data_IF_154452026158
#
_entry.id   IF_154452026158
#
_cell.length_a   1.000
_cell.length_b   1.000
_cell.length_c   1.000
_cell.angle_alpha   90.00
_cell.angle_beta   90.00
_cell.angle_gamma   90.00
#
_symmetry.space_group_name_H-M   'P 1'
#
loop_
_entity.id
_entity.type
_entity.pdbx_description
1 polymer ?
#
# COMPACT_ATOMS: atom_id res chain seq x y z
N UNK A 1 11.61 -15.84 6.48
CA UNK A 1 11.48 -15.15 4.90
C UNK A 1 11.70 -15.94 3.74
N UNK A 2 12.43 -17.43 3.31
CA UNK A 2 12.64 -17.77 2.27
C UNK A 2 11.24 -18.48 1.51
N UNK A 3 10.45 -19.16 2.83
CA UNK A 3 9.26 -20.22 2.67
C UNK A 3 8.13 -18.79 1.77
N UNK A 4 8.10 -17.60 1.88
CA UNK A 4 7.71 -16.89 2.03
C UNK A 4 7.64 -16.18 0.48
N UNK A 5 9.30 -16.09 0.29
CA UNK A 5 9.46 -15.46 -1.60
C UNK A 5 9.33 -17.28 -2.26
N UNK A 6 9.52 -18.35 -2.19
CA UNK A 6 9.10 -19.36 -2.56
C UNK A 6 7.62 -19.58 -2.97
N UNK A 7 6.60 -19.37 -2.06
CA UNK A 7 5.74 -18.83 -1.94
C UNK A 7 4.60 -18.02 -2.97
N UNK A 8 5.47 -17.01 -3.41
CA UNK A 8 5.03 -15.86 -4.38
C UNK A 8 4.51 -15.06 -3.42
N UNK A 9 4.05 -15.18 -1.80
CA UNK A 9 3.79 -14.09 -1.23
C UNK A 9 4.93 -12.83 -0.61
N UNK A 10 6.00 -13.07 -0.82
CA UNK A 10 6.83 -11.97 -0.51
C UNK A 10 7.26 -11.71 -2.66
N UNK A 11 6.96 -10.38 -3.08
CA UNK A 11 7.68 -10.01 -4.08
C UNK A 11 6.60 -11.01 -5.82
N UNK A 12 5.73 -11.78 -5.03
CA UNK A 12 4.62 -12.28 -5.89
C UNK A 12 4.35 -11.02 -7.32
N UNK A 13 4.38 -11.56 -8.42
CA UNK A 13 3.90 -10.46 -10.05
C UNK A 13 4.87 -9.60 -9.65
N UNK A 14 5.99 -9.80 -9.67
CA UNK A 14 7.48 -8.76 -9.89
C UNK A 14 7.55 -8.65 -11.70
N UNK A 15 7.75 -8.00 -12.03
CA UNK A 15 8.15 -7.76 -14.01
C UNK A 15 9.63 -7.90 -13.93
N UNK A 16 10.34 -9.33 -14.58
CA UNK A 16 11.20 -10.01 -14.91
C UNK A 16 11.89 -8.68 -15.95
N UNK A 17 13.17 -7.98 -15.60
CA UNK A 17 13.60 -7.67 -16.76
C UNK A 17 14.95 -7.96 -16.78
N UNK A 18 15.05 -8.40 -18.10
CA UNK A 18 16.13 -9.53 -18.97
C UNK A 18 16.78 -9.00 -20.15
N UNK A 19 16.02 -7.80 -21.08
CA UNK A 19 16.64 -7.32 -22.29
C UNK A 19 17.55 -6.53 -21.75
N UNK A 20 18.61 -6.73 -22.33
CA UNK A 20 19.86 -5.83 -22.32
C UNK A 20 19.96 -3.93 -22.58
N UNK A 21 18.87 -4.04 -23.12
CA UNK A 21 18.29 -2.42 -23.71
C UNK A 21 17.71 -1.78 -22.30
N UNK A 22 16.97 -2.68 -21.92
CA UNK A 22 15.72 -2.10 -19.95
C UNK A 22 16.87 -2.40 -19.28
N UNK A 23 17.73 -3.30 -19.30
CA UNK A 23 18.85 -3.32 -17.77
C UNK A 23 19.54 -1.88 -18.32
N UNK A 24 19.93 -1.69 -19.23
CA UNK A 24 21.00 -0.16 -20.17
C UNK A 24 19.76 1.15 -19.52
N UNK A 25 18.68 1.16 -19.65
CA UNK A 25 18.15 2.28 -19.24
C UNK A 25 17.79 2.24 -17.79
N UNK A 26 17.72 1.23 -17.22
CA UNK A 26 17.82 0.76 -15.53
C UNK A 26 18.52 1.60 -15.32
N UNK A 27 19.74 1.39 -15.78
CA UNK A 27 21.45 1.70 -14.73
C UNK A 27 21.36 3.56 -15.64
N UNK A 28 20.75 3.66 -16.35
CA UNK A 28 20.89 5.40 -16.59
C UNK A 28 20.12 6.06 -15.59
N UNK A 29 19.00 5.59 -15.10
CA UNK A 29 17.76 5.72 -14.10
C UNK A 29 18.55 5.92 -12.51
N UNK A 30 19.76 4.45 -12.55
CA UNK A 30 20.34 4.64 -10.91
C UNK A 30 21.29 5.65 -10.93
N UNK A 31 22.28 5.95 -12.34
CA UNK A 31 23.36 6.88 -12.29
C UNK A 31 22.69 8.20 -12.58
N UNK A 32 21.57 8.87 -12.82
CA UNK A 32 20.87 10.13 -12.52
C UNK A 32 20.29 10.25 -11.33
N UNK A 33 19.91 9.41 -10.52
CA UNK A 33 19.84 9.55 -9.13
C UNK A 33 21.57 9.43 -8.70
N UNK A 34 22.61 9.88 -8.82
CA UNK A 34 23.78 9.23 -8.34
C UNK A 34 23.85 8.06 -7.52
N UNK A 35 23.28 7.11 -7.73
CA UNK A 35 23.78 5.50 -7.50
C UNK A 35 24.20 4.87 -7.96
N UNK A 36 25.37 3.59 -7.86
CA UNK A 36 25.74 2.87 -8.65
C UNK A 36 25.05 1.94 -9.58
N UNK A 37 25.60 1.43 -11.04
CA UNK A 37 24.84 0.77 -11.30
C UNK A 37 25.15 -0.66 -11.09
N UNK A 38 23.81 -1.21 -11.51
CA UNK A 38 23.58 -2.51 -11.01
C UNK A 38 25.03 -3.82 -12.11
N UNK A 39 25.07 -4.49 -11.94
CA UNK A 39 25.65 -5.19 -12.39
C UNK A 39 25.20 -6.73 -12.99
N UNK A 40 23.79 -6.45 -12.52
CA UNK A 40 23.19 -7.75 -12.79
C UNK A 40 22.22 -7.88 -13.74
N UNK A 41 22.64 -8.81 -14.93
CA UNK A 41 21.89 -9.31 -16.06
C UNK A 41 20.45 -9.60 -16.12
N UNK A 42 20.09 -9.85 -14.82
CA UNK A 42 18.84 -10.03 -14.87
C UNK A 42 18.44 -9.56 -13.55
N UNK A 43 17.08 -9.08 -13.21
CA UNK A 43 16.46 -8.37 -11.93
C UNK A 43 15.01 -8.39 -12.62
N UNK A 44 13.76 -8.25 -10.82
CA UNK A 44 12.53 -8.10 -11.03
C UNK A 44 12.49 -6.78 -10.29
N UNK A 45 10.77 -5.74 -11.59
CA UNK A 45 11.11 -4.75 -10.56
C UNK A 45 9.35 -4.83 -10.38
N UNK A 46 9.05 -3.63 -9.21
CA UNK A 46 7.53 -3.61 -8.88
C UNK A 46 6.81 -2.19 -9.54
N UNK A 47 6.03 -1.81 -9.42
CA UNK A 47 5.39 -1.28 -10.40
C UNK A 47 6.12 0.07 -10.16
N UNK A 48 6.97 0.93 -8.98
CA UNK A 48 7.91 1.66 -8.85
C UNK A 48 9.23 1.55 -9.77
N UNK A 49 9.38 0.47 -10.32
CA UNK A 49 10.36 0.16 -10.62
C UNK A 49 11.94 -0.51 -9.17
N UNK A 50 11.02 -0.77 -8.18
CA UNK A 50 11.99 -1.07 -7.09
C UNK A 50 12.35 -2.39 -7.71
N UNK A 51 13.74 -2.70 -7.54
CA UNK A 51 13.88 -4.00 -7.33
C UNK A 51 14.64 -4.55 -6.00
N UNK A 52 14.07 -5.56 -5.60
CA UNK A 52 14.89 -6.14 -4.20
C UNK A 52 16.27 -6.50 -4.97
N UNK A 53 16.52 -7.46 -5.78
CA UNK A 53 17.94 -7.67 -6.19
C UNK A 53 19.09 -6.93 -5.83
N UNK A 54 18.49 -5.67 -6.51
CA UNK A 54 19.59 -4.59 -6.82
C UNK A 54 19.37 -3.87 -5.35
N UNK A 55 18.83 -3.71 -4.69
CA UNK A 55 18.67 -3.24 -3.11
C UNK A 55 19.82 -4.63 -2.48
N UNK A 56 19.61 -5.63 -2.76
CA UNK A 56 20.89 -6.18 -2.37
C UNK A 56 22.18 -6.24 -2.47
N UNK A 57 22.52 -6.26 -3.78
CA UNK A 57 23.69 -5.74 -4.48
C UNK A 57 24.37 -4.60 -3.84
N UNK A 58 23.34 -3.34 -3.70
CA UNK A 58 24.12 -2.18 -3.33
C UNK A 58 24.20 -2.18 -1.52
N UNK A 59 23.65 -3.06 -0.98
CA UNK A 59 23.45 -2.73 0.54
C UNK A 59 22.34 -1.98 0.94
N UNK A 60 21.07 -1.76 0.33
CA UNK A 60 20.40 -0.70 0.44
C UNK A 60 19.07 -0.90 0.61
N UNK A 61 18.52 -1.30 1.36
CA UNK A 61 17.13 -1.67 1.17
C UNK A 61 16.11 -0.29 0.77
N UNK A 62 16.48 0.73 0.88
CA UNK A 62 15.55 2.07 0.28
C UNK A 62 16.04 2.67 -0.21
N UNK A 63 17.26 2.41 -1.53
CA UNK A 63 17.85 3.03 -2.34
C UNK A 63 17.02 3.92 -3.30
N UNK A 64 15.52 3.68 -2.88
CA UNK A 64 14.59 4.59 -4.14
C UNK A 64 13.69 5.01 -3.24
N UNK A 65 14.01 4.75 -1.97
CA UNK A 65 12.93 5.43 -0.88
C UNK A 65 13.75 6.44 0.14
N UNK A 66 14.68 7.62 -0.50
CA UNK A 66 15.92 8.45 0.19
C UNK A 66 14.98 8.79 1.71
N UNK A 67 15.38 8.66 2.83
CA UNK A 67 14.76 9.05 3.85
C UNK A 67 13.19 8.68 4.35
N UNK A 68 12.95 7.67 4.00
CA UNK A 68 11.59 7.30 3.83
C UNK A 68 10.63 8.28 3.39
N UNK A 69 11.05 9.50 2.39
CA UNK A 69 9.99 10.54 2.66
C UNK A 69 9.63 10.55 0.65
N UNK A 70 10.67 11.31 0.01
CA UNK A 70 11.02 11.69 -0.87
C UNK A 70 10.84 10.13 -1.79
N UNK A 71 10.42 9.05 -2.33
CA UNK A 71 10.24 7.78 -3.16
C UNK A 71 10.69 8.44 -4.42
N UNK A 72 11.46 7.81 -5.05
CA UNK A 72 12.00 7.45 -6.20
C UNK A 72 11.56 6.40 -6.91
N UNK A 73 11.18 6.97 -8.37
CA UNK A 73 10.67 5.65 -9.41
C UNK A 73 11.25 6.08 -10.37
N UNK A 74 11.15 4.50 -11.15
CA UNK A 74 11.92 4.52 -12.33
C UNK A 74 10.81 3.52 -13.30
N UNK A 75 10.45 3.95 -14.33
CA UNK A 75 9.07 3.94 -15.53
C UNK A 75 9.86 3.18 -16.77
N UNK A 76 10.04 1.84 -16.66
CA UNK A 76 10.53 1.35 -17.90
C UNK A 76 9.97 1.14 -19.42
N UNK A 77 8.79 0.76 -18.68
CA UNK A 77 7.43 -0.16 -19.37
C UNK A 77 6.64 0.06 -18.80
N UNK A 78 4.46 0.41 -19.73
CA UNK A 78 3.71 0.27 -19.45
C UNK A 78 3.16 -0.86 -18.16
N UNK A 79 3.63 -1.64 -19.15
CA UNK A 79 2.89 -3.10 -18.56
C UNK A 79 3.41 -2.76 -16.77
N UNK A 80 4.32 -1.73 -16.20
CA UNK A 80 4.61 -1.68 -14.63
C UNK A 80 3.19 -1.66 -14.01
N UNK A 81 2.23 -0.96 -14.99
CA UNK A 81 0.70 -0.58 -14.16
C UNK A 81 0.34 -1.66 -13.46
N UNK A 82 0.23 -3.04 -13.64
CA UNK A 82 -0.60 -4.12 -12.87
C UNK A 82 0.54 -4.81 -12.32
N UNK A 83 1.49 -4.32 -11.68
CA UNK A 83 2.57 -4.69 -11.04
C UNK A 83 2.11 -3.84 -9.37
N UNK A 84 2.47 -5.13 -8.26
CA UNK A 84 2.23 -4.27 -6.79
C UNK A 84 3.65 -3.69 -6.69
N UNK A 85 2.98 -2.91 -5.52
CA UNK A 85 4.01 -1.97 -4.63
C UNK A 85 4.54 -3.13 -3.54
N UNK A 86 5.85 -3.60 -3.72
CA UNK A 86 6.43 -3.63 -2.47
C UNK A 86 7.07 -3.52 -1.28
N UNK A 87 7.90 -2.46 -1.59
CA UNK A 87 8.37 -1.50 -0.61
C UNK A 87 8.07 -0.21 -0.56
N UNK A 88 7.26 0.15 0.33
CA UNK A 88 6.86 1.63 0.56
C UNK A 88 6.79 1.80 2.36
N UNK A 89 6.83 3.44 2.09
CA UNK A 89 7.02 3.98 3.76
C UNK A 89 5.52 4.22 4.30
N UNK A 90 4.34 4.85 2.75
CA UNK A 90 3.30 5.13 2.46
C UNK A 90 2.09 4.09 2.44
N UNK A 91 1.27 4.12 2.72
CA UNK A 91 -0.09 3.32 2.18
C UNK A 91 -0.82 3.87 1.02
N UNK A 92 -0.05 4.76 0.58
CA UNK A 92 -1.19 5.43 -0.49
C UNK A 92 -0.46 5.52 -2.02
N UNK A 93 0.68 5.27 -1.84
CA UNK A 93 1.79 4.90 -3.04
C UNK A 93 1.21 4.40 -4.34
N UNK A 94 1.03 2.98 -3.62
CA UNK A 94 -0.02 1.89 -4.83
C UNK A 94 -1.00 2.63 -5.74
N UNK A 95 -2.12 3.46 -5.05
CA UNK A 95 -3.02 4.05 -5.44
C UNK A 95 -2.52 5.23 -6.71
N UNK A 96 -1.62 6.20 -5.46
CA UNK A 96 -0.83 7.21 -6.38
C UNK A 96 -0.24 7.21 -7.73
N UNK A 97 0.43 5.33 -7.51
CA UNK A 97 1.23 5.29 -8.80
C UNK A 97 0.27 4.69 -9.99
N UNK A 98 -0.85 3.86 -9.41
CA UNK A 98 -2.16 3.84 -10.70
C UNK A 98 -2.55 5.15 -11.05
N UNK A 99 -2.94 5.54 -10.09
CA UNK A 99 -3.58 6.79 -10.77
C UNK A 99 -2.71 7.98 -11.88
N UNK A 100 -0.90 7.89 -11.47
CA UNK A 100 -0.31 8.45 -12.40
C UNK A 100 -0.08 7.56 -13.59
N UNK A 101 -0.41 6.51 -13.80
CA UNK A 101 -0.23 5.49 -14.54
C UNK A 101 -1.08 5.75 -15.62
N UNK A 102 -2.25 5.69 -14.93
CA UNK A 102 -4.08 6.36 -15.65
C UNK A 102 -3.73 7.53 -16.67
N UNK A 103 -3.51 8.24 -15.52
CA UNK A 103 -3.78 9.62 -16.11
C UNK A 103 -2.59 10.24 -17.15
N UNK A 104 -1.84 9.28 -17.19
CA UNK A 104 -0.54 10.14 -18.36
C UNK A 104 -0.36 8.43 -19.12
N UNK A 105 -1.07 7.47 -19.61
CA UNK A 105 -0.45 6.52 -19.91
C UNK A 105 -0.19 6.59 -21.65
N UNK A 106 -0.58 7.43 -22.27
CA UNK A 106 -0.32 7.78 -23.58
C UNK A 106 1.12 8.76 -23.77
N UNK A 107 1.29 9.34 -22.48
CA UNK A 107 2.94 10.15 -22.44
C UNK A 107 3.87 8.54 -21.97
N UNK A 108 3.90 7.91 -21.08
CA UNK A 108 4.47 6.83 -20.45
C UNK A 108 4.69 5.76 -21.66
N UNK A 109 3.82 5.08 -22.26
CA UNK A 109 3.66 4.36 -23.63
C UNK A 109 4.45 5.23 -25.04
N UNK A 110 4.46 6.53 -25.33
CA UNK A 110 5.57 6.79 -26.06
C UNK A 110 6.62 7.09 -25.66
N UNK A 111 7.26 7.25 -24.47
CA UNK A 111 8.45 7.75 -24.21
C UNK A 111 9.05 6.27 -23.21
N UNK A 112 8.85 5.05 -23.27
CA UNK A 112 9.00 3.68 -22.86
C UNK A 112 9.03 3.32 -23.71
N UNK A 113 8.91 3.51 -25.08
CA UNK A 113 9.65 2.92 -26.62
C UNK A 113 11.10 3.23 -26.99
N UNK A 114 11.42 4.68 -26.31
CA UNK A 114 12.63 4.93 -26.62
C UNK A 114 13.50 5.29 -25.23
N UNK A 115 13.07 5.29 -24.43
CA UNK A 115 13.64 5.87 -23.22
C UNK A 115 12.81 5.52 -21.79
N UNK A 116 13.54 6.22 -20.81
CA UNK A 116 13.10 5.95 -19.41
C UNK A 116 12.66 6.56 -18.60
N UNK A 117 11.36 6.93 -18.15
CA UNK A 117 11.02 7.45 -17.22
C UNK A 117 11.61 7.68 -15.52
N UNK A 118 12.27 8.64 -15.15
CA UNK A 118 12.04 8.24 -13.78
C UNK A 118 12.18 9.56 -13.18
N UNK A 119 12.10 9.50 -11.36
CA UNK A 119 11.62 10.75 -10.64
C UNK A 119 11.37 10.84 -9.59
N UNK A 120 10.91 11.64 -8.87
CA UNK A 120 10.45 11.41 -6.92
C UNK A 120 9.22 12.29 -7.02
N UNK A 121 8.86 11.45 -6.35
CA UNK A 121 7.20 11.84 -5.39
C UNK A 121 7.74 12.50 -4.54
N UNK A 122 7.49 13.86 -4.82
CA UNK A 122 7.90 15.05 -4.20
C UNK A 122 6.58 15.49 -3.02
N UNK A 123 7.33 15.01 -1.72
CA UNK A 123 6.51 15.97 -0.40
C UNK A 123 7.26 17.40 -0.37
N UNK A 124 5.96 17.95 0.47
CA UNK A 124 6.42 19.40 0.76
C UNK A 124 7.45 19.19 2.00
N UNK A 125 7.53 17.83 2.46
CA UNK A 125 8.98 17.87 3.62
C UNK A 125 10.19 17.04 3.32
N UNK A 126 11.41 17.08 3.46
CA UNK A 126 12.61 16.81 3.12
C UNK A 126 12.63 15.72 4.24
N UNK A 127 12.70 15.95 5.38
CA UNK A 127 12.41 14.91 6.32
C UNK A 127 11.62 14.69 7.36
N UNK A 128 10.94 13.68 7.60
CA UNK A 128 9.98 13.26 8.57
C UNK A 128 10.94 13.53 9.99
N UNK A 129 10.94 14.45 11.77
CA UNK A 129 11.62 14.13 12.37
C UNK A 129 10.24 14.13 13.66
N UNK A 130 8.73 14.35 13.26
CA UNK A 130 8.05 15.17 14.22
C UNK A 130 6.30 14.75 13.26
N UNK A 131 5.25 14.39 13.71
CA UNK A 131 3.85 14.30 13.22
C UNK A 131 3.18 15.43 12.81
N UNK A 132 4.34 16.68 12.98
CA UNK A 132 3.72 17.79 12.23
C UNK A 132 3.97 17.57 11.15
N UNK A 133 5.03 17.25 10.72
CA UNK A 133 5.86 17.07 9.60
C UNK A 133 5.46 16.55 8.39
N UNK A 134 5.09 15.41 9.12
CA UNK A 134 3.69 14.24 8.63
C UNK A 134 2.29 14.82 8.06
N UNK A 135 1.81 15.61 9.09
CA UNK A 135 0.64 16.69 8.78
C UNK A 135 0.74 17.44 7.80
N UNK A 136 1.83 18.23 7.19
CA UNK A 136 2.25 19.05 6.35
C UNK A 136 2.22 18.77 5.19
N UNK A 137 2.28 17.06 4.82
CA UNK A 137 2.22 16.25 3.54
C UNK A 137 0.94 16.48 3.33
N UNK A 138 0.09 17.54 2.54
CA UNK A 138 -1.20 17.53 1.87
C UNK A 138 -1.21 17.15 0.82
N UNK A 139 -0.31 17.66 -0.20
CA UNK A 139 -0.68 16.97 -1.74
C UNK A 139 1.00 16.69 -1.94
N UNK A 140 1.36 15.96 -3.33
CA UNK A 140 1.77 14.91 -3.56
C UNK A 140 2.07 15.61 -4.84
N UNK A 141 3.56 15.70 -5.35
CA UNK A 141 4.13 16.57 -6.83
C UNK A 141 5.07 15.20 -7.45
N UNK A 142 4.48 14.92 -8.76
CA UNK A 142 5.29 13.96 -9.33
C UNK A 142 6.28 14.54 -10.01
N UNK A 143 7.64 14.72 -9.63
CA UNK A 143 8.47 15.15 -10.91
C UNK A 143 8.60 14.25 -11.41
N UNK A 144 8.86 14.45 -13.26
CA UNK A 144 9.30 13.27 -13.83
C UNK A 144 10.45 13.50 -14.68
N UNK A 145 11.45 13.02 -15.05
CA UNK A 145 12.45 12.92 -15.69
C UNK A 145 12.37 11.91 -16.24
N UNK A 146 13.19 11.92 -17.69
CA UNK A 146 13.66 11.13 -18.61
C UNK A 146 15.11 11.08 -18.87
N UNK A 147 15.69 9.75 -18.97
CA UNK A 147 17.12 9.90 -18.90
C UNK A 147 17.80 10.46 -19.97
N UNK A 148 17.60 10.48 -21.37
CA UNK A 148 18.12 11.10 -22.45
C UNK A 148 17.30 12.83 -22.79
N UNK A 149 16.56 13.49 -21.73
CA UNK A 149 16.56 14.28 -21.78
C UNK A 149 15.27 14.43 -22.63
N UNK A 150 14.66 13.74 -23.05
CA UNK A 150 13.34 13.47 -24.13
C UNK A 150 12.35 14.85 -23.79
N UNK A 151 11.96 14.97 -22.40
CA UNK A 151 11.07 15.64 -22.18
C UNK A 151 11.62 16.94 -21.85
N UNK A 152 12.69 17.25 -21.16
CA UNK A 152 13.33 18.79 -21.55
C UNK A 152 13.46 19.21 -23.11
N UNK A 153 13.69 18.82 -23.77
CA UNK A 153 13.81 18.72 -25.27
C UNK A 153 12.30 18.92 -26.05
N UNK A 154 11.70 18.31 -25.45
CA UNK A 154 9.97 18.45 -26.40
C UNK A 154 9.41 19.66 -25.58
N UNK A 155 10.02 19.88 -24.04
CA UNK A 155 9.64 21.54 -23.69
C UNK A 155 10.11 22.58 -24.68
N UNK A 156 11.06 22.70 -24.58
CA UNK A 156 12.15 23.32 -25.52
C UNK A 156 11.42 23.85 -26.73
N UNK A 157 11.26 22.31 -27.66
CA UNK A 157 10.58 22.37 -29.20
C UNK A 157 9.02 22.92 -29.07
N UNK A 158 8.20 22.98 -28.15
CA UNK A 158 7.35 23.90 -27.35
C UNK A 158 7.45 25.20 -27.37
N UNK A 159 7.97 25.60 -26.74
CA UNK A 159 8.55 27.37 -26.33
C UNK A 159 8.82 27.70 -27.86
N UNK A 160 9.64 26.98 -28.74
CA UNK A 160 10.29 27.77 -29.97
C UNK A 160 8.80 27.68 -30.71
N UNK A 161 8.02 26.42 -30.83
CA UNK A 161 6.69 26.81 -31.69
C UNK A 161 5.86 27.76 -31.38
N UNK A 162 6.08 28.07 -29.69
CA UNK A 162 5.21 29.70 -29.44
C UNK A 162 5.55 30.84 -29.48
N UNK A 163 6.62 30.84 -29.73
CA UNK A 163 7.73 31.86 -30.05
C UNK A 163 7.71 32.02 -31.75
N UNK A 164 7.67 30.85 -32.35
CA UNK A 164 7.45 31.24 -33.59
C UNK A 164 6.33 31.96 -34.19
N UNK A 165 4.78 31.46 -33.68
CA UNK A 165 3.54 31.85 -33.79
C UNK A 165 3.79 32.88 -33.25
N UNK A 166 3.79 33.30 -31.70
CA UNK A 166 4.21 34.67 -31.25
C UNK A 166 4.35 36.22 -31.72
N UNK A 167 5.70 35.74 -31.91
CA UNK A 167 7.07 36.75 -32.27
C UNK A 167 6.96 37.11 -34.07
N UNK A 168 6.50 38.46 -34.52
CA UNK A 168 6.40 38.82 -35.99
C UNK A 168 7.72 38.11 -36.70
N UNK A 169 9.18 37.81 -36.08
CA UNK A 169 10.46 37.95 -36.65
C UNK A 169 10.88 36.62 -36.78
N UNK A 170 10.50 35.58 -35.52
CA UNK A 170 10.90 34.83 -35.34
C UNK A 170 10.80 33.64 -36.40
N UNK A 171 10.49 33.81 -37.69
CA UNK A 171 10.44 33.01 -38.74
C UNK A 171 11.78 33.23 -39.85
N UNK A 172 11.83 34.30 -39.25
CA UNK A 172 13.55 35.04 -39.74
C UNK A 172 14.99 34.53 -38.86
N UNK A 173 15.19 33.80 -37.71
CA UNK A 173 15.86 33.47 -37.09
C UNK A 173 16.31 31.85 -37.45
N UNK A 174 17.43 32.04 -38.61
CA UNK A 174 17.34 30.18 -39.34
C UNK A 174 18.25 29.44 -37.93
N UNK A 175 18.55 29.73 -36.80
CA UNK A 175 19.30 29.63 -35.71
C UNK A 175 18.31 28.38 -34.69
N UNK A 176 17.41 29.80 -34.88
CA UNK A 176 16.33 29.11 -33.95
C UNK A 176 15.45 27.95 -34.67
N UNK A 177 14.97 28.31 -36.18
CA UNK A 177 14.56 27.05 -37.52
C UNK A 177 15.31 25.71 -36.64
N UNK A 178 16.85 26.05 -37.31
CA UNK A 178 17.86 24.64 -37.23
C UNK A 178 17.66 23.94 -35.92
N UNK A 179 17.35 24.44 -34.52
CA UNK A 179 17.60 24.19 -33.53
C UNK A 179 15.95 23.30 -33.44
N UNK A 180 14.97 24.00 -33.52
CA UNK A 180 13.90 23.03 -33.79
C UNK A 180 13.29 21.88 -34.80
N UNK A 181 13.97 21.78 -35.89
CA UNK A 181 14.50 20.72 -36.51
C UNK A 181 15.23 19.64 -36.07
N UNK A 182 16.44 20.50 -35.15
CA UNK A 182 17.12 19.05 -33.96
C UNK A 182 16.15 18.77 -33.51
N UNK A 183 15.82 19.34 -32.38
CA UNK A 183 14.39 18.72 -31.25
C UNK A 183 13.22 18.00 -31.92
N UNK A 184 13.21 18.75 -33.10
CA UNK A 184 11.77 17.43 -33.40
C UNK A 184 12.05 15.99 -34.05
N UNK A 185 13.88 16.29 -34.39
CA UNK A 185 14.18 14.67 -34.69
C UNK A 185 14.50 13.85 -33.67
N UNK A 186 14.86 14.37 -32.62
CA UNK A 186 14.83 13.45 -31.67
C UNK A 186 13.58 13.11 -30.78
N UNK A 187 12.55 14.25 -30.83
CA UNK A 187 11.47 13.97 -30.01
C UNK A 187 10.54 13.78 -30.24
N UNK A 188 10.57 13.43 -32.36
CA UNK A 188 9.16 13.00 -33.26
C UNK A 188 8.27 14.16 -32.63
N UNK A 189 7.39 14.08 -33.57
CA UNK A 189 5.76 15.05 -33.44
C UNK A 189 5.26 15.33 -32.24
N UNK A 190 5.65 16.35 -31.51
CA UNK A 190 4.61 16.84 -30.09
C UNK A 190 3.99 17.59 -29.96
N UNK A 191 2.89 17.73 -31.42
CA UNK A 191 1.92 17.92 -31.02
C UNK A 191 0.74 16.73 -31.70
N UNK A 192 1.60 15.55 -32.09
CA UNK A 192 0.27 14.63 -31.94
C UNK A 192 0.71 13.57 -30.90
N UNK A 193 2.13 13.50 -30.56
CA UNK A 193 2.43 12.65 -29.81
C UNK A 193 2.66 14.04 -28.03
N UNK A 194 1.50 13.63 -27.16
CA UNK A 194 1.72 14.33 -25.75
C UNK A 194 3.08 13.43 -24.99
N UNK A 195 4.47 13.90 -25.17
CA UNK A 195 5.66 13.33 -24.40
C UNK A 195 5.26 14.25 -22.74
N UNK A 196 5.38 14.85 -22.56
CA UNK A 196 4.85 15.43 -20.93
C UNK A 196 3.56 14.86 -20.26
N UNK A 197 3.91 14.18 -19.34
CA UNK A 197 2.98 14.17 -18.51
C UNK A 197 1.80 15.50 -17.61
N UNK A 198 0.65 15.40 -17.63
CA UNK A 198 -0.25 16.58 -17.11
C UNK A 198 -0.92 16.39 -15.85
N UNK A 199 -0.67 15.60 -15.50
CA UNK A 199 -1.52 15.35 -14.13
C UNK A 199 -0.25 14.73 -13.10
N UNK A 200 0.29 15.58 -12.16
CA UNK A 200 1.72 15.72 -11.30
C UNK A 200 1.07 15.40 -10.15
N UNK A 201 0.01 16.76 -9.51
CA UNK A 201 -0.83 16.78 -7.93
C UNK A 201 -1.80 16.06 -7.53
N UNK A 202 -1.55 15.36 -6.50
CA UNK A 202 -2.46 14.53 -5.99
C UNK A 202 -2.49 14.84 -4.38
N UNK A 203 -3.61 14.61 -4.53
CA UNK A 203 -4.27 14.96 -2.34
C UNK A 203 -4.07 14.03 -1.97
N UNK A 204 -3.68 13.82 -0.53
CA UNK A 204 -4.19 13.05 0.66
C UNK A 204 -4.82 13.00 1.73
N UNK A 205 -5.61 12.38 1.27
CA UNK A 205 -6.88 12.51 2.37
C UNK A 205 -7.57 11.42 3.23
N UNK A 206 -6.45 10.49 3.57
CA UNK A 206 -6.15 9.46 4.11
C UNK A 206 -4.89 8.79 3.82
N UNK A 207 -3.99 8.03 4.87
CA UNK A 207 -2.79 7.57 4.72
C UNK A 207 -2.11 6.79 6.02
N UNK A 208 -1.48 5.74 5.89
CA UNK A 208 -0.84 5.45 7.10
C UNK A 208 0.51 5.82 6.52
N UNK A 209 1.75 5.74 7.35
CA UNK A 209 3.20 5.96 6.78
C UNK A 209 3.61 5.38 8.45
N UNK A 210 4.86 4.44 7.58
CA UNK A 210 5.73 3.46 8.59
C UNK A 210 6.47 4.41 9.70
N UNK A 211 6.52 4.94 10.07
CA UNK A 211 7.39 6.78 10.50
C UNK A 211 6.69 6.00 11.89
N UNK A 212 7.49 6.15 13.23
CA UNK A 212 7.44 5.88 14.77
C UNK A 212 6.58 4.44 14.74
N UNK A 213 6.95 3.77 14.39
CA UNK A 213 6.10 2.21 15.05
C UNK A 213 4.81 2.41 13.62
N UNK A 214 4.24 3.16 13.03
CA UNK A 214 2.97 3.48 12.58
C UNK A 214 1.96 4.50 12.85
N UNK A 215 1.96 5.28 11.82
CA UNK A 215 1.08 6.31 11.92
C UNK A 215 -0.17 6.64 10.82
N UNK A 216 -1.46 6.42 11.28
CA UNK A 216 -2.00 6.52 10.84
C UNK A 216 -3.01 8.12 10.76
N UNK A 217 -3.06 8.69 9.63
CA UNK A 217 -3.89 10.00 9.24
C UNK A 217 -4.78 10.17 8.54
N UNK A 218 -6.12 10.52 9.44
CA UNK A 218 -7.12 10.57 8.53
C UNK A 218 -7.57 12.34 8.57
N UNK A 219 -7.39 12.77 7.06
CA UNK A 219 -7.95 14.23 6.34
C UNK A 219 -9.75 14.16 6.48
N UNK A 220 -10.17 14.20 7.72
CA UNK A 220 -11.36 15.20 7.34
C UNK A 220 -11.86 16.79 7.11
N UNK A 221 -12.94 17.05 6.82
CA UNK A 221 -13.57 18.23 6.12
C UNK A 221 -13.00 19.35 7.48
N UNK A 222 -13.23 18.83 8.79
CA UNK A 222 -12.92 19.55 9.99
C UNK A 222 -11.65 19.65 10.64
N UNK A 223 -11.33 18.24 10.90
CA UNK A 223 -10.34 18.15 11.91
C UNK A 223 -9.75 17.09 11.25
N UNK A 224 -8.47 16.91 11.03
CA UNK A 224 -7.67 15.55 10.83
C UNK A 224 -7.33 14.95 12.22
N UNK A 225 -7.52 13.46 12.32
CA UNK A 225 -7.24 12.96 12.76
C UNK A 225 -6.16 11.79 12.85
N UNK A 226 -5.64 11.93 13.69
CA UNK A 226 -4.22 11.07 13.79
C UNK A 226 -3.89 9.89 15.27
N UNK A 227 -3.99 8.88 14.46
CA UNK A 227 -3.73 7.44 15.14
C UNK A 227 -2.25 6.66 15.30
N UNK A 228 -1.78 7.25 16.56
CA UNK A 228 -0.36 6.46 16.46
C UNK A 228 0.09 5.66 18.07
N UNK A 229 1.10 5.68 18.47
CA UNK A 229 1.95 5.58 19.54
C UNK A 229 1.91 6.94 20.22
N UNK A 230 1.80 6.67 20.95
CA UNK A 230 1.63 7.96 22.44
C UNK A 230 3.07 8.78 22.62
N UNK A 231 4.13 7.80 22.17
CA UNK A 231 5.97 8.28 22.28
C UNK A 231 6.21 8.29 21.17
N UNK A 232 5.60 8.64 19.72
CA UNK A 232 5.65 9.21 18.64
C UNK A 232 6.26 10.85 19.27
N UNK A 233 7.28 11.37 18.54
CA UNK A 233 7.74 12.94 18.31
C UNK A 233 6.47 13.83 17.94
N UNK A 234 5.82 14.74 19.24
CA UNK A 234 4.73 15.51 18.10
C UNK A 234 3.53 15.25 19.08
N UNK A 235 3.33 13.83 19.87
CA UNK A 235 1.94 13.64 19.97
C UNK A 235 1.15 14.67 20.78
N UNK A 236 0.12 15.40 20.53
CA UNK A 236 -0.46 16.10 21.04
C UNK A 236 0.32 17.20 21.39
N UNK A 237 0.94 17.56 20.36
CA UNK A 237 1.50 19.11 20.13
C UNK A 237 0.96 19.92 19.11
N UNK A 238 0.05 19.92 18.44
CA UNK A 238 -0.31 20.19 17.54
C UNK A 238 -2.05 20.82 17.93
N UNK A 239 -2.35 21.82 17.45
CA UNK A 239 -3.64 22.77 18.25
C UNK A 239 -4.82 21.89 18.14
N UNK A 240 -5.55 21.35 19.10
CA UNK A 240 -6.49 20.62 19.67
C UNK A 240 -7.68 20.58 18.69
N UNK A 241 -7.75 21.67 18.53
CA UNK A 241 -9.34 22.29 17.29
C UNK A 241 -8.75 21.79 15.22
N UNK A 242 -7.38 21.77 15.36
CA UNK A 242 -7.24 21.16 13.72
C UNK A 242 -6.78 19.91 14.19
N UNK A 243 -6.48 18.93 14.90
CA UNK A 243 -5.99 17.73 14.95
C UNK A 243 -6.38 17.26 15.96
N UNK A 244 -6.84 16.05 15.77
CA UNK A 244 -7.19 15.08 17.19
C UNK A 244 -6.64 13.86 17.13
N UNK A 245 -5.61 13.84 18.25
CA UNK A 245 -4.66 12.42 18.66
C UNK A 245 -5.35 11.48 19.41
N UNK A 246 -5.53 10.40 18.74
CA UNK A 246 -5.83 8.72 19.77
C UNK A 246 -4.65 8.13 19.80
N UNK A 247 -4.98 8.05 20.98
CA UNK A 247 -3.53 6.43 20.97
C UNK A 247 -3.72 5.14 20.24
N UNK A 248 -3.11 4.78 19.73
CA UNK A 248 -3.15 3.33 19.41
C UNK A 248 -3.12 2.52 19.87
N UNK A 249 -3.00 2.60 21.37
CA UNK A 249 -3.58 1.50 22.27
C UNK A 249 -4.91 1.66 22.70
N UNK A 250 -5.56 2.70 22.71
CA UNK A 250 -7.05 2.95 23.07
C UNK A 250 -7.75 2.17 21.74
N UNK A 251 -7.86 1.07 22.05
CA UNK A 251 -8.57 0.50 20.47
C UNK A 251 -10.57 0.93 20.71
N UNK A 252 -11.35 1.75 22.24
CA UNK A 252 -11.99 1.91 22.78
C UNK A 252 -12.52 3.30 21.64
N UNK A 253 -11.62 4.15 21.88
CA UNK A 253 -11.32 5.47 21.39
C UNK A 253 -11.31 5.20 19.65
N UNK A 254 -10.67 4.57 19.14
CA UNK A 254 -10.51 4.47 17.96
C UNK A 254 -12.01 3.87 16.73
N UNK A 255 -12.53 2.59 17.78
CA UNK A 255 -13.64 2.09 17.31
C UNK A 255 -14.80 3.23 17.15
N UNK A 256 -15.26 4.36 17.96
CA UNK A 256 -15.88 4.99 18.50
C UNK A 256 -15.35 6.45 17.36
N UNK A 257 -14.36 6.52 16.88
CA UNK A 257 -13.78 7.58 16.12
C UNK A 257 -14.11 6.96 14.16
N UNK A 258 -14.17 5.82 13.99
CA UNK A 258 -14.28 4.98 12.99
C UNK A 258 -15.66 4.64 12.80
N UNK A 259 -16.60 4.31 14.09
CA UNK A 259 -18.28 4.42 13.62
C UNK A 259 -18.68 5.79 13.97
N UNK A 260 -18.16 6.58 14.28
CA UNK A 260 -18.99 8.10 14.45
C UNK A 260 -18.44 8.76 12.83
N UNK A 261 -17.34 8.23 12.05
CA UNK A 261 -17.20 9.03 10.90
C UNK A 261 -17.56 8.04 9.57
N UNK A 262 -18.66 6.97 10.23
CA UNK A 262 -19.11 6.11 9.32
C UNK A 262 -17.90 5.43 8.10
N UNK A 263 -17.09 5.28 8.71
CA UNK A 263 -16.05 4.37 8.34
C UNK A 263 -15.97 2.54 8.39
N UNK A 264 -17.11 2.54 9.23
CA UNK A 264 -17.21 0.95 9.81
C UNK A 264 -18.51 0.54 9.57
N UNK A 265 -18.46 -0.93 8.44
CA UNK A 265 -19.62 -1.62 8.63
C UNK A 265 -20.15 -2.31 10.00
N UNK A 266 -21.57 -1.97 10.13
CA UNK A 266 -21.87 -2.65 11.84
C UNK A 266 -22.33 -3.98 11.01
N UNK A 267 -22.14 -5.11 12.28
CA UNK A 267 -22.25 -6.60 11.87
C UNK A 267 -24.11 -6.49 11.51
N UNK A 268 -24.67 -6.99 10.79
CA UNK A 268 -25.89 -7.60 10.17
C UNK A 268 -25.65 -8.90 9.45
N UNK A 269 -26.70 -9.50 10.01
CA UNK A 269 -26.91 -11.17 9.33
C UNK A 269 -26.64 -11.31 7.98
N UNK A 270 -27.08 -9.97 6.81
CA UNK A 270 -27.08 -10.08 5.51
C UNK A 270 -25.76 -10.33 5.13
N UNK A 271 -24.43 -9.76 5.82
CA UNK A 271 -23.53 -9.51 5.03
C UNK A 271 -22.40 -10.75 5.92
N UNK A 272 -22.60 -10.60 7.09
CA UNK A 272 -21.70 -11.54 8.07
C UNK A 272 -21.94 -13.12 7.56
N UNK A 273 -23.05 -13.59 6.99
CA UNK A 273 -23.62 -15.20 6.67
C UNK A 273 -23.08 -15.25 5.57
N UNK A 274 -23.21 -14.31 4.52
CA UNK A 274 -22.86 -14.31 3.03
C UNK A 274 -21.31 -13.84 3.13
N UNK A 275 -20.60 -13.36 4.03
CA UNK A 275 -18.96 -13.07 3.82
C UNK A 275 -18.32 -14.26 4.33
N UNK A 276 -18.78 -15.04 5.46
CA UNK A 276 -18.27 -15.98 6.50
C UNK A 276 -17.17 -15.23 7.27
N UNK A 277 -16.92 -14.13 6.99
CA UNK A 277 -16.25 -13.39 8.03
C UNK A 277 -15.72 -13.59 9.17
N UNK A 278 -16.92 -13.46 10.43
CA UNK A 278 -16.64 -14.37 12.18
C UNK A 278 -16.25 -15.67 11.68
N UNK A 279 -16.97 -16.56 10.72
CA UNK A 279 -16.39 -17.70 10.84
C UNK A 279 -15.00 -17.76 11.23
N UNK A 280 -14.37 -16.86 9.77
CA UNK A 280 -12.72 -16.97 9.47
C UNK A 280 -11.99 -16.52 10.63
N UNK A 281 -12.75 -15.23 11.39
CA UNK A 281 -12.01 -14.75 12.52
C UNK A 281 -12.11 -15.52 13.79
N UNK A 282 -13.14 -16.59 13.57
CA UNK A 282 -12.86 -17.69 14.62
C UNK A 282 -11.89 -18.55 14.70
N UNK A 283 -11.64 -19.45 13.73
CA UNK A 283 -10.62 -19.92 13.46
C UNK A 283 -9.12 -18.89 13.21
N UNK A 284 -9.02 -18.03 12.89
CA UNK A 284 -7.77 -16.97 13.44
C UNK A 284 -7.31 -16.86 14.82
N UNK A 285 -9.07 -16.35 15.54
CA UNK A 285 -8.61 -16.19 16.98
C UNK A 285 -8.52 -17.91 17.86
N UNK A 286 -8.70 -18.89 17.16
CA UNK A 286 -8.39 -20.15 17.84
C UNK A 286 -6.99 -20.57 17.30
N UNK A 287 -6.42 -20.42 16.19
CA UNK A 287 -5.09 -20.86 15.46
C UNK A 287 -4.13 -19.64 16.02
N UNK A 288 -4.54 -18.44 16.34
CA UNK A 288 -3.54 -17.45 17.44
C UNK A 288 -3.03 -18.11 18.91
N UNK A 289 -4.50 -19.15 19.35
CA UNK A 289 -3.91 -19.45 20.68
C UNK A 289 -3.08 -20.80 20.68
N UNK A 290 -3.39 -21.82 19.15
CA UNK A 290 -2.68 -22.87 19.09
C UNK A 290 -1.25 -22.36 18.79
N UNK A 291 -0.56 -21.31 18.07
CA UNK A 291 0.44 -20.29 17.68
C UNK A 291 1.40 -20.29 19.04
N UNK A 292 0.33 -20.30 20.06
CA UNK A 292 1.24 -19.75 21.32
C UNK A 292 1.44 -20.71 22.58
N UNK A 293 1.17 -22.06 22.15
CA UNK A 293 1.61 -23.16 22.95
C UNK A 293 2.94 -24.01 22.47
N UNK A 294 3.21 -24.84 23.91
CA UNK A 294 4.88 -24.89 23.70
C UNK A 294 4.64 -27.22 24.28
N UNK A 295 4.66 -27.65 23.61
CA UNK A 295 4.86 -27.78 21.68
C UNK A 295 4.01 -27.16 21.06
N UNK A 296 3.97 -26.45 19.79
CA UNK A 296 2.68 -26.17 18.97
C UNK A 296 2.23 -27.31 18.38
N UNK A 297 0.75 -27.60 18.70
CA UNK A 297 -0.15 -28.38 18.46
C UNK A 297 0.52 -28.82 16.80
N UNK A 298 0.26 -30.04 16.15
CA UNK A 298 0.11 -30.53 14.94
C UNK A 298 -1.07 -29.84 13.79
N UNK A 299 -0.24 -28.54 13.00
CA UNK A 299 -1.09 -28.02 12.51
C UNK A 299 -1.83 -28.63 10.65
N UNK A 300 -1.29 -29.50 10.38
CA UNK A 300 -1.00 -30.16 8.90
C UNK A 300 -2.51 -30.82 8.58
N UNK A 301 -3.32 -30.76 9.50
CA UNK A 301 -4.96 -31.04 9.39
C UNK A 301 -5.58 -30.41 10.39
N UNK A 302 -6.07 -29.17 9.65
CA UNK A 302 -6.64 -28.61 10.64
C UNK A 302 -8.53 -28.86 9.68
N UNK A 303 -9.35 -29.68 10.51
CA UNK A 303 -10.46 -30.36 10.05
C UNK A 303 -11.35 -29.77 11.26
N UNK A 304 -12.70 -29.65 11.04
CA UNK A 304 -13.85 -29.46 12.54
C UNK A 304 -13.45 -30.07 13.23
N UNK A 305 -13.00 -31.53 13.55
CA UNK A 305 -12.81 -32.31 14.63
C UNK A 305 -12.07 -31.86 15.28
N UNK A 306 -10.60 -31.54 14.83
CA UNK A 306 -9.68 -31.03 15.28
C UNK A 306 -9.38 -29.67 15.73
N UNK A 307 -10.72 -28.96 15.56
CA UNK A 307 -10.60 -27.21 15.70
C UNK A 307 -11.83 -27.80 16.94
N UNK A 308 -12.74 -28.53 17.11
CA UNK A 308 -13.86 -28.84 18.13
C UNK A 308 -12.58 -29.49 19.50
N UNK A 309 -11.88 -30.17 18.97
CA UNK A 309 -11.18 -31.26 19.79
C UNK A 309 -9.88 -30.35 20.83
N UNK A 310 -9.40 -29.40 19.51
CA UNK A 310 -9.02 -28.38 20.13
C UNK A 310 -9.33 -26.89 21.10
N UNK A 311 -10.53 -27.08 20.78
CA UNK A 311 -11.33 -25.78 21.59
C UNK A 311 -11.69 -26.17 22.90
N UNK A 312 -11.93 -27.44 22.97
CA UNK A 312 -13.11 -28.35 24.06
C UNK A 312 -11.59 -28.88 24.89
N UNK A 313 -9.76 -29.03 24.41
CA UNK A 313 -8.70 -28.96 25.72
C UNK A 313 -8.26 -27.92 26.34
N UNK A 314 -8.36 -26.69 25.30
CA UNK A 314 -8.05 -25.34 25.91
C UNK A 314 -8.72 -24.20 26.05
N UNK A 315 -9.75 -24.80 26.68
CA UNK A 315 -10.91 -23.79 26.57
C UNK A 315 -10.81 -22.72 27.48
N UNK A 316 -10.04 -22.81 28.31
CA UNK A 316 -9.54 -21.75 29.66
C UNK A 316 -8.84 -20.69 28.55
N UNK A 317 -7.07 -21.14 27.93
CA UNK A 317 -6.90 -20.33 27.40
C UNK A 317 -7.32 -19.61 26.28
N UNK A 318 -8.68 -20.39 25.74
CA UNK A 318 -9.25 -19.93 24.21
C UNK A 318 -10.30 -18.27 25.44
N UNK A 319 -11.01 -18.69 26.09
CA UNK A 319 -11.89 -18.10 26.86
C UNK A 319 -11.13 -16.59 27.45
N UNK A 320 -9.53 -16.89 28.27
CA UNK A 320 -8.91 -15.88 28.78
C UNK A 320 -8.83 -15.16 28.01
N UNK A 321 -8.75 -15.05 26.69
CA UNK A 321 -8.34 -13.68 25.58
C UNK A 321 -10.02 -13.22 24.77
N UNK A 322 -11.12 -13.55 25.09
CA UNK A 322 -12.53 -12.78 25.19
C UNK A 322 -12.86 -12.89 23.75
N UNK A 323 -12.07 -12.50 22.74
CA UNK A 323 -12.25 -12.88 21.46
C UNK A 323 -13.28 -14.05 20.67
N UNK A 324 -12.68 -15.53 21.78
CA UNK A 324 -13.40 -16.63 20.64
C UNK A 324 -15.13 -16.79 21.13
N UNK A 325 -15.52 -16.39 22.60
CA UNK A 325 -16.62 -16.26 23.17
C UNK A 325 -17.28 -15.07 22.85
N UNK A 326 -17.02 -14.24 22.21
CA UNK A 326 -17.18 -12.89 21.79
C UNK A 326 -18.05 -12.96 20.41
N UNK A 327 -17.31 -13.94 19.60
CA UNK A 327 -17.45 -14.14 18.39
C UNK A 327 -18.85 -15.32 17.96
N UNK A 328 -18.50 -16.31 18.33
CA UNK A 328 -19.89 -17.14 19.08
C UNK A 328 -20.95 -16.60 19.58
N UNK A 329 -20.94 -15.95 20.42
CA UNK A 329 -22.24 -15.28 20.66
C UNK A 329 -22.59 -14.06 19.63
N UNK A 330 -21.67 -13.34 19.42
CA UNK A 330 -21.99 -12.94 18.21
C UNK A 330 -23.12 -13.33 16.80
N UNK A 331 -22.51 -14.67 16.63
CA UNK A 331 -23.35 -15.49 15.36
C UNK A 331 -24.30 -16.26 16.02
N UNK A 332 -24.40 -16.32 17.05
CA UNK A 332 -25.66 -16.86 17.63
C UNK A 332 -26.53 -15.48 17.76
N UNK A 333 -26.43 -14.57 18.04
CA UNK A 333 -27.30 -13.25 18.33
C UNK A 333 -27.72 -12.73 16.82
N UNK A 334 -27.01 -12.91 15.78
CA UNK A 334 -27.53 -12.29 14.24
C UNK A 334 -28.13 -14.03 13.55
N UNK A 335 -28.08 -14.73 13.92
CA UNK A 335 -28.75 -15.77 13.24
C UNK A 335 -30.13 -15.70 13.88
N UNK A 336 -30.54 -15.66 15.05
CA UNK A 336 -31.64 -15.24 16.14
C UNK A 336 -32.49 -13.71 15.67
N UNK A 337 -32.43 -13.15 15.83
CA UNK A 337 -32.22 -11.50 15.80
C UNK A 337 -31.99 -10.71 14.30
N UNK A 338 -30.63 -10.77 13.75
CA UNK A 338 -30.50 -10.38 12.68
C UNK A 338 -29.83 -9.32 12.70
N UNK A 339 -29.06 -8.85 13.61
CA UNK A 339 -28.90 -7.27 14.40
C UNK A 339 -28.00 -7.69 15.72
N UNK A 340 -27.05 -6.73 15.80
CA UNK A 340 -26.55 -6.92 17.38
C UNK A 340 -25.84 -5.35 17.78
N UNK A 341 -25.69 -5.27 19.05
CA UNK A 341 -26.42 -4.32 19.94
C UNK A 341 -24.76 -3.61 20.06
N UNK A 342 -24.08 -3.51 19.34
CA UNK A 342 -22.52 -2.49 19.42
C UNK A 342 -22.36 -1.94 20.98
N UNK A 343 -23.31 -1.52 21.39
CA UNK A 343 -23.39 -0.98 23.02
C UNK A 343 -22.88 -1.57 24.25
N UNK A 344 -23.63 -3.01 23.51
CA UNK A 344 -23.53 -3.70 24.43
C UNK A 344 -22.67 -4.51 24.58
N UNK A 345 -21.76 -4.74 24.04
CA UNK A 345 -20.22 -5.15 23.40
C UNK A 345 -19.04 -4.17 23.98
N UNK A 346 -18.03 -4.81 25.18
CA UNK A 346 -16.91 -4.19 25.27
C UNK A 346 -16.13 -3.73 24.09
N UNK A 347 -15.76 -2.18 24.29
CA UNK A 347 -15.07 -1.40 23.60
C UNK A 347 -14.00 -1.78 22.59
N UNK A 348 -13.27 -2.21 23.71
CA UNK A 348 -11.91 -2.75 23.13
C UNK A 348 -11.92 -4.14 21.75
N UNK A 349 -12.92 -4.90 22.12
CA UNK A 349 -13.07 -6.20 21.03
C UNK A 349 -14.24 -5.49 19.84
N UNK A 350 -14.72 -4.79 20.02
CA UNK A 350 -15.66 -3.68 19.07
C UNK A 350 -15.10 -4.15 17.34
N UNK A 351 -13.58 -4.29 17.06
CA UNK A 351 -13.14 -3.99 15.79
C UNK A 351 -12.97 -5.76 15.63
N UNK A 352 -13.48 -6.47 15.94
CA UNK A 352 -13.52 -8.16 15.74
C UNK A 352 -15.03 -8.26 15.03
N UNK A 353 -15.77 -7.28 15.41
CA UNK A 353 -17.10 -7.63 15.07
C UNK A 353 -17.57 -6.79 13.91
N UNK A 354 -16.48 -6.06 13.02
CA UNK A 354 -16.95 -4.67 12.04
C UNK A 354 -15.65 -5.17 10.72
N UNK A 355 -15.90 -4.53 9.79
CA UNK A 355 -14.85 -4.69 8.54
C UNK A 355 -15.40 -2.96 8.32
N UNK A 356 -14.23 -2.41 7.46
CA UNK A 356 -14.72 -0.99 6.94
C UNK A 356 -15.70 -0.75 5.87
N UNK A 357 -16.53 0.13 5.85
CA UNK A 357 -17.62 0.47 5.11
C UNK A 357 -17.21 0.50 3.57
N UNK A 358 -17.61 -0.56 2.73
CA UNK A 358 -17.18 -1.16 1.41
C UNK A 358 -17.25 0.28 0.21
N UNK A 359 -18.02 0.87 0.52
CA UNK A 359 -18.40 2.32 -0.64
C UNK A 359 -17.96 3.48 0.30
N UNK A 360 -17.01 3.57 1.25
CA UNK A 360 -16.24 4.89 1.76
C UNK A 360 -14.96 4.65 0.76
N UNK A 361 -14.58 6.01 1.38
CA UNK A 361 -13.23 6.02 0.13
C UNK A 361 -12.02 5.61 1.21
N UNK A 362 -11.87 5.61 2.54
CA UNK A 362 -10.69 5.24 3.16
C UNK A 362 -10.94 3.69 3.66
N UNK A 363 -11.55 3.16 2.77
CA UNK A 363 -12.34 1.35 3.46
C UNK A 363 -10.49 0.85 3.40
N UNK A 364 -9.24 0.91 2.55
CA UNK A 364 -8.62 0.44 2.48
C UNK A 364 -7.51 0.67 4.17
N UNK A 365 -7.49 1.94 4.48
CA UNK A 365 -6.46 2.43 5.67
C UNK A 365 -7.49 1.74 6.93
N UNK A 366 -8.71 1.50 6.32
CA UNK A 366 -9.49 1.52 7.65
C UNK A 366 -9.75 0.21 7.94
N UNK A 367 -9.69 -0.87 7.05
CA UNK A 367 -9.18 -2.18 7.09
C UNK A 367 -7.88 -2.29 7.77
N UNK A 368 -6.92 -1.68 6.87
CA UNK A 368 -5.66 -1.51 7.51
C UNK A 368 -5.42 -1.41 9.19
N UNK A 369 -6.15 -0.31 9.16
CA UNK A 369 -5.96 -0.12 10.76
C UNK A 369 -6.71 -1.36 12.10
N UNK A 370 -7.45 -1.74 11.03
CA UNK A 370 -8.48 -2.67 12.04
C UNK A 370 -7.31 -3.74 12.06
N UNK A 371 -7.39 -4.40 11.01
CA UNK A 371 -5.97 -5.79 10.83
C UNK A 371 -4.70 -5.58 11.71
N UNK A 372 -4.74 -4.24 11.66
CA UNK A 372 -3.58 -3.93 12.33
C UNK A 372 -3.77 -3.61 14.01
N UNK A 373 -4.92 -3.90 14.31
CA UNK A 373 -5.33 -3.86 15.89
C UNK A 373 -5.90 -5.19 15.99
N UNK A 374 -6.19 -6.31 15.24
CA UNK A 374 -6.87 -7.21 15.60
C UNK A 374 -5.33 -8.59 14.77
N UNK A 375 -4.18 -8.10 15.51
CA UNK A 375 -2.82 -8.91 14.70
C UNK A 375 -3.00 -10.52 14.89
N UNK A 376 -3.78 -10.99 15.62
CA UNK A 376 -4.19 -12.34 15.21
C UNK A 376 -4.66 -13.56 14.04
N UNK A 377 -5.48 -12.15 13.02
CA UNK A 377 -6.21 -12.76 11.68
C UNK A 377 -4.47 -12.27 11.22
N UNK A 378 -4.07 -13.27 10.86
CA UNK A 378 -3.15 -13.01 9.86
C UNK A 378 -3.00 -12.87 8.63
N UNK A 379 -4.27 -13.50 8.19
CA UNK A 379 -4.77 -13.18 7.12
C UNK A 379 -5.18 -11.52 6.31
N UNK A 380 -6.12 -10.99 7.43
CA UNK A 380 -6.58 -9.57 7.17
C UNK A 380 -4.94 -9.30 7.43
N UNK A 381 -4.11 -9.49 8.27
CA UNK A 381 -2.82 -8.78 8.21
C UNK A 381 -2.02 -8.76 6.76
N UNK A 382 -1.97 -9.90 5.96
CA UNK A 382 -1.36 -10.31 4.76
C UNK A 382 -1.93 -9.49 3.76
N UNK A 383 -3.29 -9.03 3.80
CA UNK A 383 -3.93 -8.61 2.63
C UNK A 383 -3.77 -6.73 3.19
N UNK A 384 -4.24 -6.09 4.34
CA UNK A 384 -4.25 -5.02 4.43
C UNK A 384 -3.11 -4.31 5.11
N UNK A 385 -2.21 -5.06 6.10
CA UNK A 385 -0.95 -4.77 6.90
C UNK A 385 0.04 -5.42 6.44
N UNK A 386 1.05 -5.48 5.19
CA UNK A 386 1.90 -6.31 4.71
C UNK A 386 2.89 -6.26 5.81
N UNK A 387 3.53 -4.97 6.20
CA UNK A 387 4.58 -4.43 6.82
C UNK A 387 4.57 -4.94 8.41
N UNK A 388 3.09 -4.94 9.11
CA UNK A 388 3.45 -5.47 10.41
C UNK A 388 3.10 -7.09 10.31
N UNK A 389 2.67 -7.93 9.32
CA UNK A 389 2.60 -9.04 8.92
C UNK A 389 3.91 -9.49 9.48
N UNK A 390 5.01 -9.20 8.46
CA UNK A 390 6.06 -9.72 7.95
C UNK A 390 6.82 -9.78 9.36
N UNK A 391 7.04 -8.11 10.28
CA UNK A 391 7.21 -8.37 11.16
C UNK A 391 6.76 -9.08 12.70
N UNK A 392 5.25 -9.92 12.19
CA UNK A 392 4.95 -11.00 13.13
C UNK A 392 5.31 -12.62 12.64
N UNK A 393 5.32 -12.39 11.32
CA UNK A 393 5.70 -13.62 10.92
C UNK A 393 7.20 -14.26 11.41
N UNK A 394 7.89 -13.57 11.58
CA UNK A 394 9.82 -13.57 11.63
C UNK A 394 9.54 -13.86 13.18
N UNK A 395 8.40 -13.54 14.33
CA UNK A 395 8.68 -14.15 15.28
C UNK A 395 7.62 -15.48 16.03
N UNK A 396 7.04 -15.74 14.50
CA UNK A 396 6.26 -17.07 14.50
C UNK A 396 6.97 -18.11 14.97
N UNK A 397 6.75 -19.17 15.94
CA UNK A 397 6.93 -20.36 15.54
C UNK A 397 7.00 -21.37 14.50
N UNK A 398 7.93 -21.97 14.31
CA UNK A 398 8.37 -22.89 12.70
C UNK A 398 6.93 -23.53 12.16
N UNK A 399 6.72 -24.21 12.96
CA UNK A 399 5.15 -25.19 12.45
C UNK A 399 3.92 -24.26 12.30
N UNK A 400 3.96 -23.11 12.78
CA UNK A 400 3.20 -22.42 12.79
C UNK A 400 2.95 -21.35 11.51
N UNK A 401 4.70 -20.65 10.98
CA UNK A 401 5.15 -20.34 9.95
C UNK A 401 4.62 -21.35 8.72
N UNK A 402 4.91 -22.58 8.79
CA UNK A 402 4.56 -23.58 7.43
C UNK A 402 3.27 -23.79 6.95
N UNK A 403 2.62 -23.16 8.62
CA UNK A 403 0.86 -23.61 8.04
C UNK A 403 0.10 -22.20 7.77
N UNK A 404 0.96 -21.03 8.04
CA UNK A 404 0.33 -20.04 7.97
C UNK A 404 0.85 -19.59 6.11
N UNK A 405 1.97 -20.18 5.72
CA UNK A 405 2.27 -19.92 4.35
C UNK A 405 1.07 -20.36 3.35
N UNK A 406 1.13 -21.99 3.80
CA UNK A 406 0.23 -22.97 3.30
C UNK A 406 -0.82 -22.73 3.08
N UNK A 407 -1.63 -21.64 4.25
CA UNK A 407 -3.10 -21.51 4.35
C UNK A 407 -3.40 -19.85 3.21
N UNK A 408 -2.39 -18.96 3.33
CA UNK A 408 -2.25 -18.58 2.44
C UNK A 408 -2.40 -18.25 0.86
N UNK A 409 -1.66 -19.32 0.40
CA UNK A 409 -1.07 -19.60 -0.98
C UNK A 409 -2.38 -20.85 -1.37
N UNK A 410 -3.27 -21.47 -0.18
CA UNK A 410 -4.39 -22.10 -0.48
C UNK A 410 -5.61 -21.48 -0.45
N UNK A 411 -5.58 -20.35 -0.02
CA UNK A 411 -6.94 -19.21 0.33
C UNK A 411 -6.90 -17.73 -0.29
N UNK A 412 -6.26 -16.73 0.06
CA UNK A 412 -5.95 -15.68 -0.81
C UNK A 412 -5.69 -15.48 -2.01
N UNK A 413 -4.09 -16.74 -2.24
CA UNK A 413 -3.69 -16.29 -3.84
C UNK A 413 -4.61 -17.00 -4.57
N UNK A 414 -5.06 -17.58 -4.16
CA UNK A 414 -6.14 -18.44 -5.61
C UNK A 414 -7.05 -17.54 -6.43
N UNK A 415 -7.28 -16.61 -5.53
CA UNK A 415 -8.48 -15.45 -5.74
C UNK A 415 -8.05 -14.30 -5.29
N UNK A 416 -7.44 -13.71 -5.37
CA UNK A 416 -7.41 -12.36 -4.72
C UNK A 416 -8.82 -11.12 -4.70
N UNK A 417 -9.68 -10.83 -5.33
CA UNK A 417 -10.55 -10.19 -6.04
C UNK A 417 -11.68 -11.29 -5.20
N UNK A 418 -11.97 -12.11 -5.39
CA UNK A 418 -13.27 -12.64 -4.78
C UNK A 418 -12.80 -12.71 -3.19
N UNK A 419 -11.85 -13.45 -2.76
CA UNK A 419 -11.66 -13.14 -1.32
C UNK A 419 -11.52 -11.76 -0.88
N UNK A 420 -10.84 -10.47 -1.55
CA UNK A 420 -11.42 -9.54 -0.76
C UNK A 420 -13.28 -8.84 -0.79
N UNK A 421 -13.49 -9.41 -2.21
CA UNK A 421 -15.11 -8.77 -2.00
C UNK A 421 -15.69 -10.04 -1.02
N UNK A 422 -15.69 -11.01 -1.11
CA UNK A 422 -16.30 -11.88 -0.18
C UNK A 422 -16.54 -11.53 1.40
N UNK A 423 -15.00 -11.01 1.74
CA UNK A 423 -14.82 -10.88 3.28
C UNK A 423 -15.06 -9.15 3.57
N UNK A 424 -14.76 -8.37 2.99
CA UNK A 424 -14.34 -6.75 2.80
C UNK A 424 -15.28 -5.92 2.22
N UNK A 425 -15.78 -6.40 0.77
CA UNK A 425 -17.20 -6.46 0.22
C UNK A 425 -16.25 -5.30 -0.88
N UNK A 426 -15.09 -5.61 -1.13
CA UNK A 426 -13.93 -5.02 -1.92
C UNK A 426 -14.03 -5.03 -3.28
N UNK A 427 -14.19 -4.37 -4.12
CA UNK A 427 -14.21 -4.61 -5.77
C UNK A 427 -12.68 -4.21 -6.19
N UNK A 428 -12.54 -4.65 -7.41
CA UNK A 428 -11.24 -4.08 -8.21
C UNK A 428 -10.96 -2.70 -8.68
N UNK A 429 -11.54 -1.82 -8.45
CA UNK A 429 -11.80 -0.52 -8.71
C UNK A 429 -11.06 0.47 -8.25
N UNK A 430 -10.33 -0.22 -7.00
CA UNK A 430 -9.59 0.72 -6.05
C UNK A 430 -8.35 0.18 -5.66
N UNK A 431 -7.77 -0.63 -6.31
CA UNK A 431 -6.51 -1.74 -6.12
C UNK A 431 -5.08 -1.06 -6.61
#
# INVERSE_FOLDING_TARGET
MNRLLEAELIYGRLLAIREPHLVARYNKALAAFDLPQTNLTEFYIDITGFSPQVAAELGDPDYLDPLKVNRRFIILTPEQDSLPVVHTSFSNTAGLMHEFFSANARAIHAITLKDTLYGEIEDSVSEVKTLDDLLSINEVKFKVLSAEDLLGKAGQLRQLCDALVTSPDAWRDDAMLERMVSLAKETGDIRQNTLVPDKLVFRHDAFWADHFGGVFVFVDEKITTVICDPQAPGFRRSRPWQVSYISIDDTAQVADFLARTGRLELPRASWVESSGLFAHRLEMALLSVAAALDPVPDLTRIDPVWMQTFLHRNAKAISDRGVYPLLQEALRTLSRTGNLRMADIDPKLRLWLVRAEPDHPDQWLTNRLIAHLTPEDFVSRFVFDKQGFYRAYDQYPEAYRDYVVSRLSDTYLKDKPAFRKRLYGLGDDHA
#
